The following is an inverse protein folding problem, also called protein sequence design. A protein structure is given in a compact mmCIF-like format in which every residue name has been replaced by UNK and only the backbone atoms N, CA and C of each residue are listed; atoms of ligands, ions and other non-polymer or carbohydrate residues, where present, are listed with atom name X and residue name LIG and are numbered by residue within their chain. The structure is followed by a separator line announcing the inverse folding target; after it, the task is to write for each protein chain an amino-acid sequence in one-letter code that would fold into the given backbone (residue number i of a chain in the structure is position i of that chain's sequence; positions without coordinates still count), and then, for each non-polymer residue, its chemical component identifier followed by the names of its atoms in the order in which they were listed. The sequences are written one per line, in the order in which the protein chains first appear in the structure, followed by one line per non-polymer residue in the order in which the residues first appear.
data_IF_288108356452
#
_entry.id   IF_288108356452
#
_cell.length_a   1.000
_cell.length_b   1.000
_cell.length_c   1.000
_cell.angle_alpha   90.00
_cell.angle_beta   90.00
_cell.angle_gamma   90.00
#
_symmetry.space_group_name_H-M   'P 1'
#
loop_
_entity.id
_entity.type
_entity.pdbx_description
1 polymer ?
#
# COMPACT_ATOMS: atom_id res chain seq x y z
N UNK A 1 -28.67 22.51 1.02
CA UNK A 1 -27.98 21.31 1.53
C UNK A 1 -27.17 20.69 0.24
N UNK A 2 -25.76 20.77 0.84
CA UNK A 2 -24.63 19.90 -0.01
C UNK A 2 -24.67 18.48 0.32
N UNK A 3 -24.97 17.88 -0.53
CA UNK A 3 -25.06 16.68 -0.24
C UNK A 3 -23.26 16.12 -0.94
N UNK A 4 -22.53 15.86 0.17
CA UNK A 4 -21.39 15.17 0.21
C UNK A 4 -21.26 14.21 -1.07
N UNK A 5 -20.80 14.28 -2.14
CA UNK A 5 -20.72 13.43 -3.10
C UNK A 5 -19.51 11.89 -2.63
N UNK A 6 -20.48 10.72 -2.71
CA UNK A 6 -20.04 9.57 -2.32
C UNK A 6 -18.49 9.45 -2.62
N UNK A 7 -17.31 9.68 -1.95
CA UNK A 7 -16.27 9.30 -2.55
C UNK A 7 -15.50 8.02 -3.35
N UNK A 8 -16.77 7.28 -3.99
CA UNK A 8 -16.45 5.93 -4.43
C UNK A 8 -18.37 5.64 -4.79
N UNK A 9 -18.22 4.68 -6.17
CA UNK A 9 -19.12 4.28 -6.82
C UNK A 9 -19.14 2.82 -6.97
N UNK A 10 -20.06 1.97 -6.56
CA UNK A 10 -20.35 0.08 -6.69
C UNK A 10 -21.48 0.41 -7.54
N UNK A 11 -21.74 -0.68 -8.40
CA UNK A 11 -22.81 -1.77 -8.74
C UNK A 11 -22.80 -2.79 -7.99
N UNK A 12 -23.33 -3.14 -6.57
CA UNK A 12 -23.27 -4.18 -5.71
C UNK A 12 -23.02 -5.46 -6.76
N UNK A 13 -24.56 -5.83 -7.50
CA UNK A 13 -25.10 -6.64 -8.30
C UNK A 13 -23.62 -7.22 -9.27
N UNK A 14 -23.26 -6.33 -10.12
CA UNK A 14 -22.06 -6.60 -11.27
C UNK A 14 -20.99 -6.70 -10.75
N UNK A 15 -20.07 -5.53 -9.28
CA UNK A 15 -19.09 -6.16 -8.70
C UNK A 15 -19.07 -7.51 -7.79
N UNK A 16 -19.84 -7.94 -7.66
CA UNK A 16 -19.89 -8.82 -7.06
C UNK A 16 -20.46 -10.47 -7.73
N UNK A 17 -20.89 -10.29 -8.95
CA UNK A 17 -20.60 -11.03 -9.93
C UNK A 17 -18.94 -11.14 -10.32
N UNK A 18 -17.85 -10.47 -10.04
CA UNK A 18 -16.28 -10.26 -10.19
C UNK A 18 -15.97 -11.44 -9.65
N UNK A 19 -15.42 -13.04 -9.85
CA UNK A 19 -15.10 -13.71 -9.11
C UNK A 19 -13.48 -13.45 -8.78
N UNK A 20 -13.07 -13.40 -10.46
CA UNK A 20 -11.17 -13.32 -10.43
C UNK A 20 -10.89 -12.17 -10.89
N UNK A 21 -9.86 -11.52 -10.18
CA UNK A 21 -9.50 -10.33 -10.95
C UNK A 21 -7.80 -9.74 -11.34
N UNK A 22 -7.58 -9.89 -12.23
CA UNK A 22 -5.90 -9.27 -12.15
C UNK A 22 -6.09 -7.69 -11.45
N UNK A 23 -4.99 -7.67 -10.89
CA UNK A 23 -4.49 -6.17 -10.43
C UNK A 23 -3.46 -5.91 -10.78
N UNK A 24 -3.74 -4.59 -11.99
CA UNK A 24 -3.07 -3.89 -12.63
C UNK A 24 -1.84 -3.43 -12.03
N UNK A 25 -0.45 -3.46 -12.40
CA UNK A 25 0.56 -2.45 -11.46
C UNK A 25 0.31 -0.69 -11.29
N UNK A 26 0.28 -0.50 -10.50
CA UNK A 26 -0.25 0.68 -10.50
C UNK A 26 0.98 1.79 -11.03
N UNK A 27 0.05 3.06 -11.85
CA UNK A 27 0.94 3.86 -12.28
C UNK A 27 0.76 5.31 -11.31
N UNK A 28 2.14 6.19 -11.79
CA UNK A 28 2.08 7.70 -11.38
C UNK A 28 1.40 8.04 -12.23
N UNK A 29 0.22 9.42 -12.47
CA UNK A 29 -0.16 9.98 -13.04
C UNK A 29 1.10 10.79 -13.96
N UNK A 30 0.91 11.54 -15.38
CA UNK A 30 2.23 11.43 -16.11
C UNK A 30 2.47 12.87 -16.05
N UNK A 31 2.15 13.80 -15.34
CA UNK A 31 2.38 15.26 -14.92
C UNK A 31 2.23 15.57 -13.71
N UNK A 32 2.06 13.97 -12.54
CA UNK A 32 2.64 14.27 -11.20
C UNK A 32 3.87 15.32 -10.99
N UNK A 33 3.92 16.07 -10.88
CA UNK A 33 5.45 16.80 -10.14
C UNK A 33 5.38 16.43 -8.07
N UNK A 34 6.59 15.97 -7.91
CA UNK A 34 7.09 15.23 -6.57
C UNK A 34 8.51 15.62 -6.40
N UNK A 35 8.72 15.81 -5.31
CA UNK A 35 10.35 16.23 -5.12
C UNK A 35 10.92 14.72 -4.86
N UNK A 36 10.12 13.83 -5.19
CA UNK A 36 10.24 12.14 -4.72
C UNK A 36 11.55 11.47 -5.38
N UNK A 37 12.37 10.96 -5.68
CA UNK A 37 13.59 10.36 -6.38
C UNK A 37 12.54 8.77 -7.14
N UNK A 38 12.90 8.43 -8.41
CA UNK A 38 12.86 7.72 -9.26
C UNK A 38 12.23 6.17 -8.03
N UNK A 39 13.60 5.82 -7.34
CA UNK A 39 13.60 4.96 -6.48
C UNK A 39 12.51 5.06 -5.16
N UNK A 40 11.98 6.15 -4.65
CA UNK A 40 11.51 7.02 -3.54
C UNK A 40 9.70 6.46 -4.41
N UNK A 41 9.83 6.88 -5.59
CA UNK A 41 8.36 6.51 -6.25
C UNK A 41 8.26 4.76 -6.72
N UNK A 42 8.91 4.43 -6.89
CA UNK A 42 9.14 2.88 -7.51
C UNK A 42 8.47 2.18 -5.81
N UNK A 43 9.27 2.73 -4.36
CA UNK A 43 8.76 2.10 -3.13
C UNK A 43 7.05 2.28 -3.10
N UNK A 44 6.64 3.58 -3.44
CA UNK A 44 5.37 3.95 -3.02
C UNK A 44 4.72 3.23 -4.18
N UNK A 45 4.86 2.74 -5.57
CA UNK A 45 4.19 1.72 -6.20
C UNK A 45 3.87 0.63 -5.97
N UNK A 46 5.37 -0.10 -5.25
CA UNK A 46 5.06 -1.45 -5.13
C UNK A 46 4.67 -1.83 -3.23
N UNK A 47 4.15 -0.59 -2.54
CA UNK A 47 3.95 -0.68 -1.35
C UNK A 47 2.34 -0.61 -1.38
N UNK A 48 1.79 0.49 -2.86
CA UNK A 48 0.67 0.69 -3.00
C UNK A 48 -0.24 -0.29 -3.68
N UNK A 49 0.59 -1.46 -4.76
CA UNK A 49 0.14 -2.68 -5.50
C UNK A 49 -0.22 -3.86 -4.19
N UNK A 50 0.71 -4.14 -3.34
CA UNK A 50 1.12 -5.03 -2.62
C UNK A 50 0.01 -4.72 -1.47
N UNK A 51 -0.21 -3.62 -0.76
CA UNK A 51 -1.98 -3.67 0.00
C UNK A 51 -3.34 -3.44 -0.54
N UNK A 52 -3.39 -3.05 -2.14
CA UNK A 52 -4.71 -3.57 -2.31
C UNK A 52 -4.50 -4.84 -2.85
N UNK A 53 -3.55 -5.26 -3.54
CA UNK A 53 -3.73 -6.74 -3.65
C UNK A 53 -4.08 -7.66 -2.67
N UNK A 54 -3.69 -7.38 -1.55
CA UNK A 54 -4.19 -8.26 0.00
C UNK A 54 -5.31 -8.00 0.43
N UNK A 55 -5.56 -6.79 0.47
CA UNK A 55 -7.32 -5.91 0.85
C UNK A 55 -8.32 -6.41 -0.36
N UNK A 56 -8.09 -6.87 -1.51
CA UNK A 56 -8.98 -7.18 -2.73
C UNK A 56 -8.30 -8.88 -2.61
N UNK A 57 -7.54 -9.62 -2.13
CA UNK A 57 -7.45 -11.14 -2.19
C UNK A 57 -8.73 -11.17 -0.87
N UNK A 58 -8.82 -10.54 -0.36
CA UNK A 58 -9.78 -10.78 0.94
C UNK A 58 -11.07 -11.77 0.26
N UNK A 59 -11.87 -11.09 -0.93
CA UNK A 59 -12.92 -11.41 -1.30
C UNK A 59 -12.98 -11.54 -2.55
N UNK A 60 -11.96 -11.32 -3.28
CA UNK A 60 -12.14 -12.04 -4.93
C UNK A 60 -10.39 -12.91 -5.30
N UNK A 61 -10.71 -13.53 -6.23
CA UNK A 61 -9.60 -14.78 -6.54
C UNK A 61 -8.51 -13.79 -7.27
N UNK A 62 -7.15 -13.49 -7.07
CA UNK A 62 -6.36 -13.26 -7.45
C UNK A 62 -6.22 -14.10 -8.85
N UNK A 63 -5.61 -13.61 -10.04
CA UNK A 63 -5.34 -13.79 -11.45
C UNK A 63 -4.05 -13.50 -11.40
N UNK A 64 -3.02 -14.45 -11.18
CA UNK A 64 -1.48 -14.09 -11.58
C UNK A 64 -1.03 -13.13 -13.05
N UNK A 65 -1.86 -13.39 -13.97
CA UNK A 65 -2.04 -12.69 -15.05
C UNK A 65 -2.86 -12.46 -15.93
N UNK A 66 -3.20 -11.10 -16.98
CA UNK A 66 -4.57 -10.60 -17.45
C UNK A 66 -5.14 -11.52 -18.08
N UNK A 67 -6.51 -11.77 -17.83
CA UNK A 67 -7.23 -12.90 -18.32
C UNK A 67 -8.77 -12.39 -18.64
N UNK A 68 -9.31 -12.85 -20.23
CA UNK A 68 -10.47 -12.63 -20.44
C UNK A 68 -11.70 -12.61 -19.54
N UNK A 69 -11.84 -13.60 -18.80
CA UNK A 69 -12.64 -14.12 -17.88
C UNK A 69 -12.42 -13.27 -16.17
N UNK A 70 -11.29 -12.69 -15.94
CA UNK A 70 -10.57 -11.80 -14.59
C UNK A 70 -11.28 -10.43 -14.88
N UNK A 71 -12.05 -9.83 -14.03
CA UNK A 71 -12.16 -8.28 -13.89
C UNK A 71 -10.37 -7.32 -13.53
N UNK A 72 -10.34 -6.31 -13.91
CA UNK A 72 -9.26 -5.94 -13.40
C UNK A 72 -8.93 -4.99 -12.99
N UNK A 73 -8.48 -4.46 -11.61
CA UNK A 73 -8.53 -3.23 -10.46
C UNK A 73 -7.42 -2.25 -11.13
N UNK A 74 -7.36 -1.41 -11.85
CA UNK A 74 -6.68 -0.03 -11.97
C UNK A 74 -6.18 0.75 -11.24
N UNK A 75 -5.16 1.29 -11.15
CA UNK A 75 -4.81 1.94 -9.68
C UNK A 75 -4.16 3.25 -10.37
N UNK A 76 -4.29 4.19 -10.00
CA UNK A 76 -3.38 5.60 -10.79
C UNK A 76 -3.58 6.51 -9.25
N UNK A 77 -2.01 7.03 -8.89
CA UNK A 77 -1.48 7.85 -7.81
C UNK A 77 -1.93 9.40 -8.57
N UNK A 78 -2.45 9.89 -8.52
CA UNK A 78 -2.98 11.52 -8.93
C UNK A 78 -2.10 12.52 -7.76
N UNK A 79 -2.05 11.96 -6.57
CA UNK A 79 -1.35 13.32 -5.86
C UNK A 79 -0.29 12.65 -4.93
N UNK A 80 0.83 12.91 -4.88
CA UNK A 80 2.52 12.27 -4.01
C UNK A 80 2.98 13.54 -3.66
N UNK A 81 2.66 13.38 -2.39
CA UNK A 81 3.15 14.69 -1.58
C UNK A 81 4.40 14.35 -0.62
N UNK A 82 5.46 14.84 -0.57
CA UNK A 82 6.74 14.11 0.29
C UNK A 82 6.65 14.90 1.42
N UNK A 83 6.76 14.15 2.78
CA UNK A 83 7.35 14.72 4.01
C UNK A 83 8.36 15.48 4.12
N UNK A 84 8.90 16.66 4.46
CA UNK A 84 9.87 17.04 5.67
C UNK A 84 10.77 16.24 6.43
N UNK A 85 11.94 16.42 5.96
CA UNK A 85 12.87 15.29 6.35
C UNK A 85 13.52 16.36 7.97
N UNK A 86 13.37 17.85 7.30
CA UNK A 86 13.84 18.56 8.52
C UNK A 86 12.74 18.66 9.88
N UNK A 87 11.72 18.71 9.53
CA UNK A 87 10.57 18.49 10.39
C UNK A 87 10.21 17.04 10.58
N UNK A 88 10.28 15.75 10.07
CA UNK A 88 10.77 14.68 10.97
C UNK A 88 11.58 14.82 12.06
N UNK A 89 13.09 15.14 11.46
CA UNK A 89 13.76 15.35 12.78
C UNK A 89 13.49 16.05 13.73
N UNK A 90 12.68 17.68 13.45
CA UNK A 90 12.45 18.15 14.74
C UNK A 90 11.18 17.92 15.41
N UNK A 91 10.30 17.01 14.67
CA UNK A 91 9.29 16.23 15.83
C UNK A 91 9.40 14.78 16.09
N UNK A 92 10.97 14.56 15.72
CA UNK A 92 11.62 13.50 16.65
C UNK A 92 12.02 13.63 17.75
N UNK A 93 12.87 14.97 17.74
CA UNK A 93 13.43 15.35 18.72
C UNK A 93 12.37 15.90 20.01
N UNK A 94 11.40 16.20 19.36
CA UNK A 94 10.31 16.68 20.79
C UNK A 94 9.51 15.19 21.04
N UNK A 95 9.14 14.55 19.98
CA UNK A 95 8.97 12.85 20.78
C UNK A 95 9.49 12.57 22.28
N UNK A 96 11.03 12.59 21.53
CA UNK A 96 12.20 12.33 22.39
C UNK A 96 12.28 12.72 24.50
N UNK A 97 11.79 14.64 24.40
CA UNK A 97 11.26 14.97 25.12
C UNK A 97 10.12 14.66 25.72
N UNK A 98 8.97 14.45 25.14
CA UNK A 98 7.89 14.94 25.46
C UNK A 98 7.20 13.76 26.63
N UNK A 99 6.52 14.27 27.81
CA UNK A 99 6.41 13.30 28.91
C UNK A 99 5.08 12.22 28.68
N UNK A 100 4.50 12.50 27.99
CA UNK A 100 3.53 11.18 26.78
C UNK A 100 3.82 10.55 25.73
N UNK A 101 4.51 9.46 25.86
CA UNK A 101 5.44 8.60 25.17
C UNK A 101 4.78 7.78 23.83
N UNK A 102 3.64 8.08 23.85
CA UNK A 102 2.56 7.51 22.66
C UNK A 102 1.65 8.59 21.83
N UNK A 103 2.35 10.24 21.77
CA UNK A 103 1.64 10.68 21.23
C UNK A 103 2.69 11.77 20.57
N UNK A 104 2.32 11.16 18.96
CA UNK A 104 3.69 12.08 18.34
C UNK A 104 3.43 13.66 17.72
N UNK A 105 4.01 14.76 18.07
CA UNK A 105 3.42 15.68 17.34
C UNK A 105 4.15 16.33 16.25
N UNK A 106 3.67 16.38 14.53
CA UNK A 106 4.22 16.96 13.92
C UNK A 106 3.35 18.24 13.00
N UNK A 107 4.30 19.24 12.87
CA UNK A 107 4.28 20.27 12.18
C UNK A 107 3.13 20.01 10.85
N UNK A 108 2.19 21.08 10.68
CA UNK A 108 1.20 20.81 9.56
C UNK A 108 1.75 20.72 8.32
N UNK A 109 2.90 21.36 7.78
CA UNK A 109 3.56 21.22 6.73
C UNK A 109 4.44 20.55 6.68
N UNK A 110 4.46 19.41 7.24
CA UNK A 110 6.05 18.36 7.62
C UNK A 110 5.55 17.15 6.85
N UNK A 111 4.06 17.25 6.93
CA UNK A 111 3.12 15.49 6.45
C UNK A 111 3.26 15.95 4.71
N UNK A 112 3.67 14.22 4.90
CA UNK A 112 3.54 13.65 3.00
C UNK A 112 1.98 13.36 2.48
N UNK A 113 1.86 13.43 1.60
CA UNK A 113 0.06 13.24 1.55
C UNK A 113 -0.01 11.88 0.28
N UNK A 114 -0.94 11.31 -0.17
CA UNK A 114 -1.22 10.59 -1.01
C UNK A 114 -2.91 10.40 -1.93
N UNK A 115 -2.75 10.82 -2.59
CA UNK A 115 -4.31 10.80 -3.87
C UNK A 115 -4.26 9.84 -4.43
N UNK A 116 -5.64 8.97 -4.61
CA UNK A 116 -5.04 7.71 -5.73
C UNK A 116 -7.02 7.73 -6.57
N UNK A 117 -7.36 7.33 -7.44
CA UNK A 117 -8.24 6.93 -8.26
C UNK A 117 -7.73 5.42 -8.34
N UNK A 118 -8.96 4.43 -8.52
CA UNK A 118 -8.85 3.19 -8.30
C UNK A 118 -10.46 2.75 -8.96
N UNK A 119 -10.28 1.94 -9.96
CA UNK A 119 -11.39 1.03 -10.13
C UNK A 119 -10.95 -0.17 -10.52
N UNK A 120 -12.33 -1.02 -10.47
CA UNK A 120 -12.86 -2.35 -10.78
C UNK A 120 -13.89 -2.18 -12.19
N UNK A 121 -12.57 -2.78 -13.01
CA UNK A 121 -13.08 -3.53 -14.29
C UNK A 121 -13.89 -4.24 -14.35
N UNK A 122 -15.03 -4.64 -14.61
CA UNK A 122 -15.77 -6.30 -15.47
C UNK A 122 -14.74 -7.40 -16.42
N UNK A 123 -15.18 -8.47 -16.24
CA UNK A 123 -14.46 -8.84 -17.69
C UNK A 123 -14.98 -8.61 -18.77
N UNK A 124 -15.98 -7.57 -19.66
CA UNK A 124 -16.19 -7.05 -20.64
C UNK A 124 -15.53 -5.63 -20.46
N UNK A 125 -14.93 -5.07 -19.68
CA UNK A 125 -14.00 -3.73 -19.68
C UNK A 125 -14.99 -2.58 -18.93
N UNK A 126 -16.18 -3.13 -18.70
CA UNK A 126 -16.83 -1.85 -18.30
C UNK A 126 -16.46 -1.55 -16.42
N UNK A 127 -16.11 -0.71 -16.03
CA UNK A 127 -16.46 -0.07 -14.34
C UNK A 127 -17.50 -0.69 -14.10
N UNK A 128 -17.33 -1.25 -12.70
CA UNK A 128 -18.32 -1.46 -12.13
C UNK A 128 -18.16 -1.42 -10.71
N UNK A 129 -17.04 -0.84 -9.98
CA UNK A 129 -16.53 0.03 -8.73
C UNK A 129 -15.91 0.93 -9.15
N UNK A 130 -15.55 1.91 -8.46
CA UNK A 130 -14.77 3.31 -8.57
C UNK A 130 -14.42 3.79 -7.28
N UNK A 131 -13.26 4.75 -6.94
CA UNK A 131 -13.18 5.60 -6.05
C UNK A 131 -12.18 6.57 -6.26
N UNK A 132 -12.43 7.29 -5.33
CA UNK A 132 -11.44 8.38 -5.16
C UNK A 132 -10.73 8.32 -3.46
N UNK A 133 -9.31 8.26 -3.37
CA UNK A 133 -8.63 8.56 -1.99
C UNK A 133 -8.15 9.58 -1.80
N UNK A 134 -7.69 10.46 -0.80
CA UNK A 134 -6.76 11.22 -0.28
C UNK A 134 -6.54 11.43 0.99
N UNK A 135 -5.64 11.58 1.27
CA UNK A 135 -5.66 11.71 2.68
C UNK A 135 -4.03 12.30 2.79
N UNK A 136 -3.87 13.05 3.39
CA UNK A 136 -2.24 13.33 4.18
C UNK A 136 -2.17 12.72 5.72
N UNK A 137 -0.88 12.57 5.92
CA UNK A 137 -0.40 11.85 7.22
C UNK A 137 -0.25 12.77 8.58
N UNK A 138 -1.53 12.29 9.67
CA UNK A 138 -1.73 12.76 11.08
C UNK A 138 -0.79 13.31 11.50
N UNK A 139 -1.48 14.64 11.96
CA UNK A 139 -0.55 15.74 12.62
C UNK A 139 -0.38 15.26 14.11
N UNK A 140 -1.17 14.21 14.41
CA UNK A 140 -1.07 13.78 15.90
C UNK A 140 -1.40 12.72 15.77
N UNK A 141 -0.47 11.12 16.37
CA UNK A 141 -1.39 9.96 16.42
C UNK A 141 0.30 8.92 16.60
N UNK A 142 -0.07 7.90 16.94
CA UNK A 142 0.95 7.06 17.59
C UNK A 142 1.74 6.88 16.61
N UNK A 143 2.04 7.15 15.34
CA UNK A 143 2.44 7.55 14.32
C UNK A 143 3.81 7.62 14.07
N UNK A 144 5.09 6.99 13.63
CA UNK A 144 6.75 7.19 14.18
C UNK A 144 6.55 8.19 12.87
N UNK A 145 7.51 9.54 13.12
CA UNK A 145 7.55 10.02 12.02
C UNK A 145 9.31 10.10 11.56
N UNK A 146 8.90 9.59 10.03
CA UNK A 146 9.62 8.72 9.18
C UNK A 146 11.17 10.28 8.41
N UNK A 147 12.02 9.45 8.22
CA UNK A 147 13.36 10.13 8.13
C UNK A 147 13.41 9.98 6.43
N UNK A 148 12.62 9.12 6.30
CA UNK A 148 12.34 9.21 4.33
C UNK A 148 11.39 10.25 3.90
N UNK A 149 11.28 10.85 2.98
CA UNK A 149 10.80 11.64 2.25
C UNK A 149 9.24 11.14 2.05
N UNK A 150 9.31 9.86 1.12
CA UNK A 150 8.07 9.00 0.82
C UNK A 150 7.37 7.68 2.16
N UNK A 151 7.77 8.41 3.50
CA UNK A 151 7.60 7.44 4.55
C UNK A 151 6.16 7.93 4.84
N UNK A 152 5.67 9.17 4.83
CA UNK A 152 4.08 9.19 5.01
C UNK A 152 3.24 8.26 4.09
N UNK A 153 3.33 8.58 2.86
CA UNK A 153 3.02 7.49 1.76
C UNK A 153 3.34 6.46 1.76
N UNK A 154 4.17 6.09 2.26
CA UNK A 154 3.89 4.43 2.22
C UNK A 154 3.70 3.90 3.37
N UNK A 155 3.19 4.94 4.51
CA UNK A 155 2.28 4.74 5.72
C UNK A 155 0.77 4.55 5.31
N UNK A 156 0.62 5.39 3.95
CA UNK A 156 -1.03 6.02 3.94
C UNK A 156 -1.30 4.42 2.78
N UNK A 157 -0.59 3.52 2.26
CA UNK A 157 -0.74 2.35 1.56
C UNK A 157 -1.53 1.19 1.75
N UNK A 158 -1.44 1.42 3.28
CA UNK A 158 -2.21 -0.04 4.39
C UNK A 158 -3.54 0.40 4.25
N UNK A 159 -3.80 1.94 4.37
CA UNK A 159 -5.34 2.44 4.73
C UNK A 159 -6.06 2.81 3.45
N UNK A 160 -5.58 2.89 2.24
CA UNK A 160 -5.58 3.00 1.30
C UNK A 160 -6.23 1.60 0.73
N UNK A 161 -5.24 0.29 0.66
CA UNK A 161 -5.26 -0.97 0.10
C UNK A 161 -6.89 -1.42 1.01
N UNK A 162 -7.04 -0.81 2.26
CA UNK A 162 -8.18 -1.29 2.94
C UNK A 162 -9.36 -0.83 2.10
N UNK A 163 -9.42 1.09 2.15
CA UNK A 163 -10.47 1.65 1.50
C UNK A 163 -10.89 0.76 0.04
N UNK A 164 -9.52 0.43 -0.71
CA UNK A 164 -10.33 -0.19 -1.86
C UNK A 164 -11.11 -1.39 -1.86
N UNK A 165 -10.49 -2.57 -0.87
CA UNK A 165 -11.06 -3.84 -0.91
C UNK A 165 -12.24 -3.41 -0.44
N UNK A 166 -12.52 -2.46 0.52
CA UNK A 166 -14.14 -1.92 0.88
C UNK A 166 -15.08 -1.40 -0.27
N UNK A 167 -14.12 -0.68 -1.10
CA UNK A 167 -15.04 -0.05 -2.19
C UNK A 167 -15.44 -1.07 -3.07
N UNK A 168 -14.51 -2.01 -3.38
CA UNK A 168 -14.75 -2.95 -4.34
C UNK A 168 -15.95 -4.31 -4.21
N UNK A 169 -15.84 -4.62 -2.85
CA UNK A 169 -16.84 -5.87 -2.63
C UNK A 169 -17.70 -5.00 -1.78
N UNK A 170 -19.53 -5.65 -1.92
CA UNK A 170 -20.11 -5.42 -0.86
C UNK A 170 -19.86 -6.05 0.47
N UNK A 171 -20.35 -5.41 1.52
CA UNK A 171 -20.08 -6.05 2.92
C UNK A 171 -20.69 -7.67 2.72
N UNK A 172 -21.70 -8.31 2.36
CA UNK A 172 -22.43 -9.35 1.88
C UNK A 172 -21.61 -10.43 1.16
N UNK A 173 -20.86 -9.97 0.39
CA UNK A 173 -19.54 -10.70 -0.40
C UNK A 173 -18.59 -11.35 0.83
N UNK A 174 -18.99 -12.84 0.57
CA UNK A 174 -17.84 -13.72 1.44
C UNK A 174 -16.50 -13.45 1.48
N UNK A 175 -15.57 -13.70 2.39
CA UNK A 175 -14.32 -13.56 2.86
C UNK A 175 -13.62 -14.93 2.69
N UNK A 176 -12.61 -15.05 1.21
CA UNK A 176 -12.17 -15.69 0.59
C UNK A 176 -10.77 -16.29 1.57
N UNK A 177 -10.91 -17.47 2.41
CA UNK A 177 -9.95 -17.73 3.28
C UNK A 177 -8.87 -18.18 2.08
N UNK A 178 -7.60 -17.59 2.60
CA UNK A 178 -6.48 -17.74 1.48
C UNK A 178 -5.66 -18.87 1.70
N UNK A 179 -5.31 -19.51 1.52
CA UNK A 179 -4.27 -20.96 1.20
C UNK A 179 -3.23 -20.63 1.92
N UNK A 180 -2.32 -21.63 1.65
CA UNK A 180 -1.10 -21.93 1.77
C UNK A 180 -0.18 -20.92 0.63
N UNK A 181 -0.39 -20.66 -0.62
CA UNK A 181 0.03 -19.84 -1.85
C UNK A 181 -0.47 -18.60 -1.89
N UNK A 182 0.68 -17.42 -1.37
CA UNK A 182 0.12 -16.37 -1.43
C UNK A 182 -0.04 -15.68 -3.01
N UNK A 183 -1.46 -15.57 -2.83
CA UNK A 183 -1.84 -14.78 -4.03
C UNK A 183 -1.16 -13.38 -5.24
N UNK A 184 -0.42 -12.76 -4.10
CA UNK A 184 -0.01 -11.41 -4.18
C UNK A 184 1.62 -11.47 -4.05
N UNK A 185 1.94 -12.85 -3.86
CA UNK A 185 3.36 -12.86 -3.93
C UNK A 185 4.19 -12.24 -5.14
N UNK A 186 4.03 -11.59 -6.33
CA UNK A 186 4.31 -10.95 -6.95
C UNK A 186 4.62 -9.40 -7.05
N UNK A 187 3.46 -9.14 -5.99
CA UNK A 187 4.09 -7.51 -4.96
C UNK A 187 4.67 -7.72 -3.74
N UNK A 188 5.34 -8.97 -3.67
CA UNK A 188 6.00 -9.00 -2.56
C UNK A 188 5.35 -9.95 -0.98
N UNK A 189 6.32 -10.68 -0.21
CA UNK A 189 4.99 -11.51 1.01
C UNK A 189 4.24 -10.88 1.63
N UNK A 190 3.31 -11.70 2.03
CA UNK A 190 2.89 -10.94 3.44
C UNK A 190 3.21 -10.88 4.63
N UNK A 191 4.09 -11.64 4.61
CA UNK A 191 5.39 -12.16 5.92
C UNK A 191 6.56 -11.77 6.03
N UNK A 192 6.82 -10.27 5.29
CA UNK A 192 7.90 -10.12 5.64
C UNK A 192 8.89 -9.96 6.97
N UNK A 193 9.64 -11.25 7.34
CA UNK A 193 9.86 -10.96 8.78
C UNK A 193 11.36 -10.09 8.98
N UNK A 194 11.78 -9.56 7.51
CA UNK A 194 13.12 -9.52 7.82
C UNK A 194 12.69 -7.60 7.48
N UNK A 195 11.54 -7.22 6.97
CA UNK A 195 10.89 -6.27 6.83
C UNK A 195 10.63 -5.49 8.20
N UNK A 196 10.07 -6.77 9.01
CA UNK A 196 9.72 -5.98 10.10
C UNK A 196 10.29 -5.99 11.03
N UNK A 197 11.22 -6.96 11.34
CA UNK A 197 12.72 -6.61 12.43
C UNK A 197 13.21 -5.84 11.79
N UNK A 198 13.68 -4.93 10.47
CA UNK A 198 14.35 -3.92 10.47
C UNK A 198 13.83 -2.62 10.59
N UNK A 199 12.36 -2.25 10.50
CA UNK A 199 11.76 -1.29 10.91
C UNK A 199 11.85 -1.56 12.80
N UNK A 200 12.04 -2.37 13.43
CA UNK A 200 11.66 -2.77 14.96
C UNK A 200 13.36 -2.56 15.15
N UNK A 201 14.34 -2.82 14.73
CA UNK A 201 15.71 -1.85 15.29
C UNK A 201 15.87 -0.64 15.24
N UNK A 202 15.55 -0.38 13.81
CA UNK A 202 15.58 1.15 13.81
C UNK A 202 14.66 1.86 14.40
N UNK A 203 13.41 1.15 14.58
CA UNK A 203 12.32 2.42 15.04
C UNK A 203 12.62 2.38 16.83
N UNK A 204 13.01 1.43 17.55
CA UNK A 204 13.60 1.26 18.84
C UNK A 204 14.64 1.76 18.98
N UNK A 205 15.37 1.92 18.34
CA UNK A 205 16.75 3.24 18.55
C UNK A 205 16.47 4.65 18.72
N UNK A 206 15.40 4.86 16.99
CA UNK A 206 15.39 6.30 16.88
C UNK A 206 14.43 7.04 17.15
N UNK A 207 13.28 6.00 17.32
CA UNK A 207 11.80 6.29 17.25
C UNK A 207 11.19 6.83 15.93
N UNK A 208 11.89 6.37 14.92
CA UNK A 208 11.68 6.88 13.37
C UNK A 208 11.61 5.88 12.30
N UNK A 209 11.07 5.59 11.61
CA UNK A 209 10.52 4.72 10.26
C UNK A 209 11.13 5.60 9.19
N UNK A 210 11.73 4.27 9.01
CA UNK A 210 12.81 4.18 7.39
C UNK A 210 12.37 3.23 6.70
N UNK A 211 11.78 3.34 5.42
CA UNK A 211 11.33 1.91 4.89
C UNK A 211 12.57 1.80 3.85
N UNK A 212 13.85 2.94 3.46
CA UNK A 212 14.76 2.05 2.50
C UNK A 212 15.68 1.05 3.43
N UNK A 213 16.04 0.62 4.57
CA UNK A 213 16.17 -0.64 4.98
C UNK A 213 15.61 -1.73 4.89
N UNK A 214 14.21 -1.27 4.56
CA UNK A 214 13.60 -1.99 4.47
C UNK A 214 12.93 -2.74 3.53
N UNK A 215 13.86 -2.03 2.11
CA UNK A 215 13.71 -2.44 1.01
C UNK A 215 14.95 -2.86 0.33
N UNK A 216 16.01 -3.17 1.02
CA UNK A 216 17.25 -3.74 0.66
C UNK A 216 17.23 -5.22 0.66
N UNK A 217 16.61 -6.04 1.01
CA UNK A 217 16.59 -7.82 0.48
C UNK A 217 16.81 -7.35 -1.39
N UNK A 218 18.05 -7.30 -1.02
CA UNK A 218 18.38 -7.56 -2.77
C UNK A 218 18.46 -9.00 -3.56
N UNK A 219 18.09 -9.25 -4.24
CA UNK A 219 17.98 -10.11 -5.39
C UNK A 219 18.79 -11.42 -5.07
N UNK A 220 17.96 -12.04 -3.74
CA UNK A 220 18.76 -13.55 -3.74
C UNK A 220 18.78 -14.63 -5.53
N UNK A 221 19.89 -14.24 -5.16
CA UNK A 221 20.44 -15.66 -6.57
C UNK A 221 19.54 -16.44 -6.57
N UNK A 222 19.30 -17.13 -8.30
CA UNK A 222 18.42 -18.19 -8.68
C UNK A 222 19.31 -19.42 -7.91
N UNK A 223 20.93 -18.79 -7.18
CA UNK A 223 21.98 -20.18 -7.74
C UNK A 223 21.81 -20.93 -6.14
N UNK A 224 21.32 -20.65 -5.55
CA UNK A 224 21.06 -21.53 -3.98
C UNK A 224 20.01 -22.95 -3.85
N UNK A 225 18.94 -22.65 -5.01
CA UNK A 225 17.94 -23.74 -5.13
C UNK A 225 18.27 -25.24 -5.60
N UNK A 226 19.58 -25.37 -5.59
CA UNK A 226 19.82 -26.16 -6.45
C UNK A 226 21.12 -27.23 -5.85
N UNK A 227 21.11 -26.74 -4.52
CA UNK A 227 22.38 -27.63 -3.92
C UNK A 227 21.64 -28.27 -2.66
N UNK A 228 20.72 -28.18 -2.59
CA UNK A 228 19.77 -28.69 -1.54
C UNK A 228 18.66 -30.18 -1.79
N UNK A 229 19.06 -30.76 -3.05
CA UNK A 229 18.37 -32.08 -3.38
C UNK A 229 19.58 -32.93 -2.92
N UNK A 230 19.52 -33.47 -2.14
CA UNK A 230 20.04 -35.38 -2.07
C UNK A 230 19.16 -36.07 -1.96
N UNK A 231 19.83 -37.07 -2.91
CA UNK A 231 18.81 -38.19 -3.06
C UNK A 231 18.71 -39.11 -2.42
N UNK A 232 17.10 -39.52 -2.24
CA UNK A 232 16.85 -40.60 -1.42
C UNK A 232 17.58 -42.17 -1.57
N UNK A 233 17.72 -42.92 -0.50
CA UNK A 233 18.10 -44.66 -0.89
C UNK A 233 17.09 -45.35 -0.48
#
# INVERSE_FOLDING_TARGET
MYRKAPTYYREDAASDAVKTVFVEPSVIAPDLETELSAEEKAMVLHEVDRQICFEVSERFLIAPEPSPSAGTVRTAIVRLQSNSRVGSVAAAAVDFVNPIPIVNFRVPASTGGLAVESELLGPDGRQVAAMLWTKNAGMVGRVKPSLSRAGDALQLAEPLGDRVGKSFASKDRPRIKLGRIDPCARFGSRKNVTRRLASGVVGGVTGLYMPQVAGTSGRETETERFQDAKPEQ
#
